data_IF_654487230480
#
_entry.id   IF_654487230480
#
_cell.length_a   1.000
_cell.length_b   1.000
_cell.length_c   1.000
_cell.angle_alpha   90.00
_cell.angle_beta   90.00
_cell.angle_gamma   90.00
#
_symmetry.space_group_name_H-M   'P 1'
#
loop_
_entity.id
_entity.type
_entity.pdbx_description
1 polymer ?
#
# COMPACT_ATOMS: atom_id res chain seq x y z
N UNK A 1 2.01 9.29 -17.08
CA UNK A 1 2.80 7.80 -17.35
C UNK A 1 2.75 7.61 -15.67
N UNK A 2 2.27 6.72 -15.50
CA UNK A 2 2.00 5.79 -14.10
C UNK A 2 3.32 4.60 -14.04
N UNK A 3 3.92 5.54 -12.90
CA UNK A 3 4.79 5.06 -12.30
C UNK A 3 4.69 4.77 -10.81
N UNK A 4 4.76 4.01 -10.35
CA UNK A 4 4.28 3.88 -9.20
C UNK A 4 5.64 3.17 -8.38
N UNK A 5 5.97 3.21 -7.15
CA UNK A 5 6.66 2.54 -5.92
C UNK A 5 6.02 2.19 -5.09
N UNK A 6 5.43 0.76 -5.15
CA UNK A 6 4.36 0.32 -4.53
C UNK A 6 5.70 0.16 -3.21
N UNK A 7 4.78 -0.19 -1.84
CA UNK A 7 5.69 -0.64 -0.97
C UNK A 7 4.49 -1.83 -0.25
N UNK A 8 5.20 -2.83 -0.18
CA UNK A 8 4.49 -4.47 0.20
C UNK A 8 4.62 -4.47 1.50
N UNK A 9 3.93 -4.18 2.57
CA UNK A 9 4.27 -4.72 3.83
C UNK A 9 3.58 -5.95 4.20
N UNK A 10 4.22 -6.73 4.76
CA UNK A 10 3.86 -7.94 5.86
C UNK A 10 3.76 -7.77 7.42
N UNK A 11 2.60 -7.67 7.64
CA UNK A 11 2.09 -7.79 9.22
C UNK A 11 3.10 -9.03 10.23
N UNK A 12 2.84 -9.93 9.45
CA UNK A 12 3.76 -11.01 10.16
C UNK A 12 4.78 -11.35 10.34
N UNK A 13 6.04 -10.94 9.43
CA UNK A 13 7.12 -10.57 9.56
C UNK A 13 7.77 -9.02 10.09
N UNK A 14 6.86 -7.76 9.85
CA UNK A 14 7.22 -6.84 10.33
C UNK A 14 8.06 -6.20 9.59
N UNK A 15 8.19 -6.84 7.74
CA UNK A 15 9.15 -6.15 7.49
C UNK A 15 8.39 -5.77 5.90
N UNK A 16 8.62 -4.59 5.50
CA UNK A 16 8.30 -4.25 3.83
C UNK A 16 9.50 -4.20 2.84
N UNK A 17 8.75 -4.36 1.82
CA UNK A 17 9.70 -4.39 0.13
C UNK A 17 8.96 -3.13 -0.44
N UNK A 18 9.80 -2.27 -1.36
CA UNK A 18 9.72 -1.57 -2.42
C UNK A 18 9.71 -2.08 -3.73
N UNK A 19 8.54 -1.97 -4.75
CA UNK A 19 8.53 -2.75 -5.75
C UNK A 19 8.17 -1.68 -6.71
N UNK A 20 9.20 -1.17 -7.64
CA UNK A 20 8.63 -0.27 -8.99
C UNK A 20 7.87 -0.91 -10.00
N UNK A 21 6.65 -0.28 -10.56
CA UNK A 21 6.09 -0.66 -11.38
C UNK A 21 5.83 0.24 -12.42
N UNK A 22 6.00 -0.02 -13.78
CA UNK A 22 6.17 0.69 -15.15
C UNK A 22 4.87 0.73 -15.32
N UNK A 23 4.44 1.87 -15.74
CA UNK A 23 3.75 2.05 -16.72
C UNK A 23 2.64 0.84 -17.27
N UNK A 24 3.13 -0.31 -17.92
CA UNK A 24 2.15 -1.17 -18.40
C UNK A 24 1.55 -2.15 -17.04
N UNK A 25 2.69 -2.44 -16.22
CA UNK A 25 2.26 -2.94 -14.51
C UNK A 25 1.53 -2.70 -13.96
N UNK A 26 1.31 -1.08 -13.76
CA UNK A 26 0.87 -0.39 -12.67
C UNK A 26 -0.56 0.54 -13.32
N UNK A 27 -0.94 0.03 -14.95
CA UNK A 27 -2.18 -0.29 -15.18
C UNK A 27 -3.39 -0.58 -14.06
N UNK A 28 -3.03 -1.83 -14.31
CA UNK A 28 -4.66 -2.08 -13.35
C UNK A 28 -4.60 -1.15 -11.57
N UNK A 29 -3.57 -1.28 -11.46
CA UNK A 29 -3.47 -0.29 -10.16
C UNK A 29 -4.33 0.99 -10.19
N UNK A 30 -4.34 2.04 -11.53
CA UNK A 30 -4.64 2.78 -11.78
C UNK A 30 -6.37 3.32 -11.90
N UNK A 31 -6.55 3.62 -10.92
CA UNK A 31 -7.96 3.81 -10.32
C UNK A 31 -8.97 2.87 -9.72
N UNK A 32 -7.99 2.14 -9.05
CA UNK A 32 -8.30 1.55 -7.47
C UNK A 32 -8.27 2.48 -6.40
N UNK A 33 -9.00 2.14 -5.55
CA UNK A 33 -9.24 3.32 -4.41
C UNK A 33 -8.76 2.28 -2.72
N UNK A 34 -8.04 3.81 -2.10
CA UNK A 34 -7.75 3.40 -0.76
C UNK A 34 -8.85 2.06 -0.18
N UNK A 35 -8.39 0.86 0.30
CA UNK A 35 -9.17 -0.21 0.83
C UNK A 35 -9.45 -1.75 -0.43
N UNK A 36 -9.30 -1.42 -1.66
CA UNK A 36 -9.42 -2.37 -2.03
C UNK A 36 -8.09 -3.23 -2.02
N UNK A 37 -8.75 -4.49 -2.38
CA UNK A 37 -7.94 -5.69 -1.84
C UNK A 37 -7.58 -5.98 -3.92
N UNK A 38 -6.33 -6.21 -4.02
CA UNK A 38 -5.76 -6.38 -5.20
C UNK A 38 -4.97 -7.74 -5.50
N UNK A 39 -4.86 -8.39 -6.51
CA UNK A 39 -4.18 -9.90 -6.45
C UNK A 39 -2.31 -9.26 -6.42
N UNK A 40 -1.92 -9.88 -5.49
CA UNK A 40 -0.29 -10.02 -5.45
C UNK A 40 0.60 -10.35 -6.51
N UNK A 41 -0.29 -10.71 -7.90
CA UNK A 41 0.96 -11.10 -8.91
C UNK A 41 1.38 -9.71 -9.67
N UNK A 42 0.65 -8.33 -9.16
CA UNK A 42 0.87 -6.90 -9.32
C UNK A 42 2.41 -6.60 -9.01
N UNK A 43 2.86 -7.09 -8.01
CA UNK A 43 4.01 -6.82 -7.38
C UNK A 43 4.75 -7.95 -6.73
N UNK A 44 5.03 -8.64 -7.83
CA UNK A 44 6.00 -10.14 -7.98
C UNK A 44 5.49 -11.35 -6.67
N UNK A 45 4.37 -11.07 -6.45
CA UNK A 45 3.49 -12.02 -5.20
C UNK A 45 2.73 -13.03 -5.34
N UNK A 46 3.11 -13.93 -6.73
CA UNK A 46 1.65 -14.78 -6.69
C UNK A 46 0.96 -15.29 -5.87
N UNK A 47 -0.40 -15.18 -6.09
CA UNK A 47 -1.33 -16.02 -4.54
C UNK A 47 -1.76 -15.09 -3.44
N UNK A 48 -1.03 -14.26 -3.50
CA UNK A 48 -1.15 -13.41 -2.34
C UNK A 48 -2.12 -12.50 -2.61
N UNK A 49 -3.01 -12.14 -1.68
CA UNK A 49 -3.65 -10.57 -1.50
C UNK A 49 -3.54 -9.30 -0.77
N UNK A 50 -3.24 -8.47 -1.88
CA UNK A 50 -2.74 -7.13 -1.09
C UNK A 50 -3.97 -5.87 -0.70
N UNK A 51 -3.83 -5.14 0.19
CA UNK A 51 -4.94 -4.13 0.19
C UNK A 51 -4.18 -3.08 0.59
N UNK A 52 -5.07 -2.36 -0.33
CA UNK A 52 -4.45 -1.16 -0.48
C UNK A 52 -4.53 0.61 0.75
N UNK A 53 -3.52 1.25 1.22
CA UNK A 53 -3.51 1.38 2.79
C UNK A 53 -3.38 3.03 2.22
N UNK A 54 -2.64 3.11 1.47
CA UNK A 54 -2.51 4.60 0.78
C UNK A 54 -1.06 4.92 0.08
N UNK A 55 -1.08 6.25 0.15
CA UNK A 55 0.09 6.45 -0.49
C UNK A 55 0.34 7.94 -0.60
N UNK A 56 1.10 8.54 -1.87
CA UNK A 56 1.30 9.62 -1.85
C UNK A 56 1.48 10.23 -3.14
N UNK A 57 1.43 11.76 -3.57
CA UNK A 57 1.55 12.01 -4.93
C UNK A 57 3.20 12.64 -5.28
N UNK A 58 2.86 12.91 -6.50
CA UNK A 58 4.75 13.43 -6.99
C UNK A 58 5.19 14.75 -5.97
N UNK A 59 4.37 15.41 -5.06
CA UNK A 59 4.43 16.81 -4.55
C UNK A 59 4.40 16.24 -2.88
N UNK A 60 4.43 14.65 -2.39
CA UNK A 60 4.20 14.45 -1.10
C UNK A 60 3.04 14.44 -0.71
N UNK A 61 2.13 14.98 -1.38
CA UNK A 61 0.39 15.17 -0.78
C UNK A 61 0.19 14.13 -0.31
N UNK A 62 -0.32 13.30 0.85
CA UNK A 62 -1.23 12.10 1.08
C UNK A 62 -1.87 11.67 1.05
N UNK A 63 -2.41 10.83 0.40
CA UNK A 63 -3.86 10.15 -0.15
C UNK A 63 -4.49 9.93 1.32
N UNK A 64 -5.88 10.31 1.23
CA UNK A 64 -7.14 10.37 2.70
C UNK A 64 -8.30 9.65 2.08
N UNK A 65 -8.36 8.55 3.09
CA UNK A 65 -9.42 7.66 2.71
C UNK A 65 -10.90 8.54 2.57
N UNK A 66 -11.22 9.48 3.16
CA UNK A 66 -12.44 10.06 3.20
C UNK A 66 -12.55 10.50 2.71
N UNK A 67 -11.35 11.14 1.65
CA UNK A 67 -11.82 12.07 0.76
C UNK A 67 -12.13 11.46 -0.98
N UNK A 68 -13.17 11.90 -1.30
CA UNK A 68 -13.39 10.82 -2.81
C UNK A 68 -12.87 11.78 -3.75
N UNK A 69 -12.25 10.94 -4.55
CA UNK A 69 -11.65 10.98 -6.17
C UNK A 69 -10.04 10.80 -6.20
N UNK A 70 -10.12 11.28 -7.01
CA UNK A 70 -8.21 11.11 -7.71
C UNK A 70 -7.81 12.73 -7.61
N UNK A 71 -8.65 13.65 -6.66
CA UNK A 71 -8.12 15.05 -7.25
C UNK A 71 -7.41 15.41 -5.78
N UNK A 72 -6.74 16.51 -5.69
CA UNK A 72 -6.13 17.24 -4.50
C UNK A 72 -7.08 18.26 -4.32
N UNK A 73 -7.02 18.45 -2.95
CA UNK A 73 -8.29 19.05 -2.26
C UNK A 73 -8.15 20.04 -0.76
N UNK A 74 -7.88 20.95 -0.44
CA UNK A 74 -7.49 21.69 0.65
C UNK A 74 -8.89 21.36 1.28
N UNK A 75 -8.87 20.63 2.78
CA UNK A 75 -9.78 20.70 3.53
C UNK A 75 -9.74 20.75 4.97
N UNK A 76 -10.25 20.79 5.95
CA UNK A 76 -9.77 21.09 7.51
C UNK A 76 -9.54 20.23 8.20
N UNK A 77 -8.92 19.73 8.58
CA UNK A 77 -8.45 18.52 9.55
C UNK A 77 -8.41 18.81 10.48
N UNK A 78 -9.09 17.74 11.81
CA UNK A 78 -8.67 18.08 12.82
C UNK A 78 -7.62 17.01 13.37
N UNK A 79 -7.09 16.26 12.49
CA UNK A 79 -6.29 15.41 12.96
C UNK A 79 -6.42 14.00 11.73
N UNK A 80 -5.62 12.93 11.83
CA UNK A 80 -5.75 11.46 11.29
C UNK A 80 -4.73 11.82 9.74
N UNK A 81 -4.50 11.55 9.00
CA UNK A 81 -3.79 11.32 8.06
C UNK A 81 -3.99 12.65 7.04
N UNK A 82 -2.68 13.24 6.66
CA UNK A 82 -2.43 14.80 6.13
C UNK A 82 -2.29 15.49 7.53
N UNK A 83 -2.11 15.64 8.78
CA UNK A 83 -2.31 16.40 9.71
C UNK A 83 -2.00 15.91 11.01
N UNK A 84 -1.24 16.72 11.53
CA UNK A 84 -0.92 15.97 13.19
C UNK A 84 -1.19 17.12 14.01
N UNK A 85 -2.08 17.23 14.61
CA UNK A 85 -2.38 18.29 15.84
C UNK A 85 -1.38 18.94 16.57
N UNK A 86 -1.05 19.72 17.21
CA UNK A 86 0.38 20.11 18.18
C UNK A 86 -0.33 20.61 19.24
N UNK A 87 -1.84 21.00 19.39
CA UNK A 87 -2.87 21.15 20.41
C UNK A 87 -4.26 20.31 20.57
N UNK A 88 -4.39 20.33 21.23
CA UNK A 88 -5.96 20.03 21.79
C UNK A 88 -6.75 20.33 20.70
N UNK A 89 -7.59 20.21 20.05
CA UNK A 89 -8.97 21.14 18.89
C UNK A 89 -8.36 21.98 18.09
N UNK A 90 -6.90 21.29 17.55
CA UNK A 90 -6.21 22.10 16.62
C UNK A 90 -6.84 21.86 15.60
N UNK A 91 -7.40 22.46 14.39
CA UNK A 91 -7.77 22.34 12.99
C UNK A 91 -7.24 23.45 12.13
N UNK A 92 -6.37 22.69 10.71
CA UNK A 92 -5.95 23.19 9.55
C UNK A 92 -6.41 22.89 8.29
N UNK A 93 -6.44 23.88 7.69
CA UNK A 93 -6.52 23.63 6.03
C UNK A 93 -5.43 23.12 5.38
N UNK A 94 -5.45 22.09 5.45
CA UNK A 94 -4.48 21.19 4.94
C UNK A 94 -4.66 20.62 3.08
N UNK A 95 -3.92 21.09 2.38
CA UNK A 95 -3.93 19.82 1.19
C UNK A 95 -3.64 17.99 1.22
N UNK A 96 -4.44 17.69 0.38
CA UNK A 96 -5.14 16.16 0.80
C UNK A 96 -5.21 15.69 -0.55
N UNK A 97 -5.27 14.52 -0.87
CA UNK A 97 -5.46 13.67 -2.34
C UNK A 97 -6.73 13.02 -1.73
N UNK A 98 -7.55 12.51 -3.13
CA UNK A 98 -8.38 11.46 -2.69
C UNK A 98 -7.73 10.21 -2.65
N UNK A 99 -9.11 9.47 -2.45
CA UNK A 99 -8.70 8.11 -2.37
C UNK A 99 -8.48 6.93 -3.18
N UNK A 100 -8.79 7.67 -4.48
CA UNK A 100 -8.22 6.98 -5.87
C UNK A 100 -7.40 6.86 -6.50
N UNK A 101 -6.19 6.07 -6.72
CA UNK A 101 -4.68 6.28 -7.87
C UNK A 101 -5.06 6.55 -9.14
N UNK A 102 -4.06 7.41 -8.84
CA UNK A 102 -4.16 8.04 -10.73
C UNK A 102 -2.81 8.18 -11.00
N UNK A 103 -2.65 8.92 -12.20
CA UNK A 103 -0.90 8.91 -12.84
C UNK A 103 0.11 9.72 -12.32
N UNK A 104 -1.14 10.73 -11.29
CA UNK A 104 -0.25 11.49 -10.13
C UNK A 104 0.44 11.19 -9.15
N UNK A 105 -0.11 9.86 -8.91
CA UNK A 105 0.73 9.33 -7.72
C UNK A 105 2.09 8.71 -7.39
N UNK A 106 2.71 8.76 -6.70
CA UNK A 106 3.91 8.22 -7.30
C UNK A 106 3.80 6.52 -6.40
N UNK A 107 4.06 6.92 -4.67
CA UNK A 107 4.18 6.14 -3.75
C UNK A 107 2.51 5.19 -3.46
N UNK A 108 2.81 3.93 -3.09
CA UNK A 108 1.41 3.37 -3.22
C UNK A 108 1.92 2.71 -1.86
N UNK A 109 1.22 2.62 -0.86
CA UNK A 109 1.54 1.74 0.17
C UNK A 109 0.48 1.02 0.27
N UNK A 110 0.65 -0.16 0.21
CA UNK A 110 -0.40 -1.62 0.55
C UNK A 110 0.44 -3.07 1.80
N UNK A 111 -0.45 -3.52 2.31
CA UNK A 111 0.00 -5.07 3.18
C UNK A 111 -1.12 -6.04 2.58
N UNK A 112 0.03 -7.08 3.26
CA UNK A 112 -0.74 -8.47 2.10
C UNK A 112 -1.64 -9.05 3.38
N UNK A 113 -2.71 -9.20 3.10
CA UNK A 113 -4.11 -9.24 3.41
C UNK A 113 -3.87 -10.97 3.56
N UNK A 114 -3.69 -11.75 2.40
CA UNK A 114 -4.02 -13.10 2.78
C UNK A 114 -2.82 -13.78 1.90
N UNK A 115 -2.17 -14.69 2.02
CA UNK A 115 -1.00 -15.46 2.31
C UNK A 115 -2.17 -16.83 1.99
N UNK A 116 -1.45 -17.58 0.21
CA UNK A 116 -1.74 -18.67 0.09
C UNK A 116 -1.17 -19.95 1.01
N UNK A 117 -1.63 -20.85 1.53
CA UNK A 117 -1.33 -21.58 2.36
C UNK A 117 0.13 -22.19 1.96
N UNK A 118 0.41 -22.53 0.73
CA UNK A 118 2.28 -22.85 0.57
C UNK A 118 3.05 -21.49 0.89
N UNK A 119 2.94 -20.23 0.63
CA UNK A 119 3.99 -19.44 0.83
C UNK A 119 3.71 -19.35 2.84
N UNK A 120 2.68 -19.93 3.11
CA UNK A 120 2.99 -19.77 4.83
C UNK A 120 3.85 -20.80 4.93
N UNK A 121 3.37 -22.18 4.24
CA UNK A 121 3.93 -23.28 4.14
C UNK A 121 5.82 -23.39 3.80
N UNK A 122 5.87 -22.03 3.01
CA UNK A 122 7.45 -22.00 2.29
C UNK A 122 8.04 -20.92 3.08
N UNK A 123 7.72 -20.21 3.82
CA UNK A 123 8.25 -19.99 4.89
C UNK A 123 8.45 -20.00 6.28
N UNK A 124 7.85 -21.09 6.55
CA UNK A 124 7.70 -22.35 7.56
C UNK A 124 8.50 -23.11 7.13
N UNK A 125 8.84 -23.40 5.82
CA UNK A 125 9.73 -24.09 5.20
C UNK A 125 10.87 -24.30 4.92
N UNK A 126 11.75 -22.68 4.74
CA UNK A 126 13.15 -22.62 4.57
C UNK A 126 13.51 -23.06 6.40
N UNK A 127 12.97 -22.95 7.76
CA UNK A 127 13.36 -23.67 8.43
C UNK A 127 12.87 -25.11 8.65
N UNK A 128 11.80 -25.55 8.85
CA UNK A 128 11.34 -27.04 7.88
C UNK A 128 12.13 -27.53 7.69
N UNK A 129 12.52 -26.95 6.57
CA UNK A 129 13.95 -27.67 5.13
C UNK A 129 14.95 -27.79 5.84
N UNK A 130 15.07 -27.02 6.73
CA UNK A 130 16.58 -27.20 7.30
C UNK A 130 16.49 -28.70 8.57
N UNK A 131 15.27 -28.65 8.80
CA UNK A 131 14.97 -29.87 9.93
C UNK A 131 14.77 -30.96 9.43
N UNK A 132 13.97 -30.66 8.31
CA UNK A 132 13.50 -32.06 7.73
C UNK A 132 14.37 -33.03 6.85
N UNK A 133 15.19 -32.43 6.22
CA UNK A 133 16.42 -33.19 5.47
C UNK A 133 16.89 -33.78 6.60
N UNK A 134 17.55 -33.18 7.47
CA UNK A 134 18.36 -33.58 8.83
C UNK A 134 17.64 -34.77 9.59
N UNK A 135 15.89 -34.32 9.29
CA UNK A 135 15.12 -35.32 10.07
C UNK A 135 14.95 -36.67 9.44
N UNK A 136 15.47 -36.79 7.97
CA UNK A 136 15.47 -37.67 7.24
C UNK A 136 16.40 -38.58 7.22
#
# INVERSE_FOLDING_TARGET
MAKFKVIVSDPETGTSKVVELEESRAAPLVGRRIGEIVEGALVDLPAHKIKITGGSDKDGVPMRPSVHGGVRRNVVLSGGVGFNPKHEGERKRMAVRGNVLTDEIVQVNTKIVEKPKKAKEEKAAPVAAVQAPTGA
#
